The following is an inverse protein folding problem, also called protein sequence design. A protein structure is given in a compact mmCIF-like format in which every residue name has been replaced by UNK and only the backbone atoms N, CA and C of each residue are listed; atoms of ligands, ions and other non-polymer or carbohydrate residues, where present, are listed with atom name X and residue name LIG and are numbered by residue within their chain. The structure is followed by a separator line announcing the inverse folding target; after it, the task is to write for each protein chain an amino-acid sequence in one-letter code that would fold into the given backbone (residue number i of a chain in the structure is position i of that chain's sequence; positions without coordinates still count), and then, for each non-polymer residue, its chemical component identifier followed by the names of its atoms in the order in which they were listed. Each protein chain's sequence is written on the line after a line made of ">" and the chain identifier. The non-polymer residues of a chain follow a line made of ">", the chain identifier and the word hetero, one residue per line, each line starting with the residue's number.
data_IF_767914394173
#
_entry.id   IF_767914394173
#
_cell.length_a   1.000
_cell.length_b   1.000
_cell.length_c   1.000
_cell.angle_alpha   90.00
_cell.angle_beta   90.00
_cell.angle_gamma   90.00
#
_symmetry.space_group_name_H-M   'P 1'
#
loop_
_entity.id
_entity.type
_entity.pdbx_description
1 polymer ?
#
# COMPACT_ATOMS: atom_id res chain seq x y z
N UNK A 1 0.97 -24.77 14.15
CA UNK A 1 1.21 -23.78 13.47
C UNK A 1 0.10 -22.71 13.73
N UNK A 2 0.82 -21.55 14.38
CA UNK A 2 -0.22 -19.93 14.66
C UNK A 2 -0.84 -19.38 13.42
N UNK A 3 -1.30 -18.33 13.76
CA UNK A 3 -1.51 -17.56 12.65
C UNK A 3 -0.52 -16.87 11.84
N UNK A 4 0.90 -16.30 12.87
CA UNK A 4 1.52 -15.67 11.88
C UNK A 4 2.87 -16.66 11.29
N UNK A 5 2.95 -18.19 11.01
CA UNK A 5 3.71 -18.68 10.56
C UNK A 5 2.64 -19.05 9.56
N UNK A 6 1.33 -19.28 9.75
CA UNK A 6 0.55 -19.52 8.26
C UNK A 6 0.58 -18.40 7.31
N UNK A 7 0.54 -17.35 7.39
CA UNK A 7 0.13 -16.12 6.64
C UNK A 7 1.44 -15.88 6.50
N UNK A 8 2.74 -15.85 7.09
CA UNK A 8 4.00 -16.40 6.43
C UNK A 8 4.45 -17.21 5.56
N UNK A 9 3.64 -18.09 5.20
CA UNK A 9 3.91 -19.48 4.44
C UNK A 9 3.16 -19.26 3.40
N UNK A 10 1.65 -18.30 3.41
CA UNK A 10 1.23 -18.13 2.14
C UNK A 10 1.90 -16.80 1.81
N UNK A 11 1.85 -15.84 2.54
CA UNK A 11 3.22 -14.90 1.51
C UNK A 11 4.10 -15.11 0.25
N UNK A 12 4.90 -16.33 1.16
CA UNK A 12 6.01 -17.12 0.51
C UNK A 12 6.00 -17.34 -0.52
N UNK A 13 4.62 -18.28 -0.69
CA UNK A 13 4.09 -19.01 -1.58
C UNK A 13 3.67 -17.66 -2.92
N UNK A 14 2.75 -17.01 -2.54
CA UNK A 14 2.37 -15.71 -3.51
C UNK A 14 3.35 -14.83 -4.06
N UNK A 15 4.63 -14.58 -3.58
CA UNK A 15 5.58 -13.79 -3.91
C UNK A 15 5.93 -14.74 -5.49
N UNK A 16 6.13 -13.63 -6.21
CA UNK A 16 6.67 -13.79 -7.57
C UNK A 16 5.75 -14.07 -8.74
N UNK A 17 4.14 -14.60 -7.80
CA UNK A 17 2.78 -14.49 -8.97
C UNK A 17 2.30 -13.18 -8.93
N UNK A 18 2.07 -12.81 -7.25
CA UNK A 18 1.49 -11.48 -7.06
C UNK A 18 2.18 -10.41 -6.79
N UNK A 19 1.79 -9.04 -7.51
CA UNK A 19 2.15 -7.80 -6.66
C UNK A 19 2.04 -7.98 -5.37
N UNK A 20 3.10 -7.15 -4.55
CA UNK A 20 3.31 -7.01 -3.06
C UNK A 20 1.61 -6.19 -2.87
N UNK A 21 1.28 -5.30 -3.61
CA UNK A 21 -0.16 -5.02 -2.95
C UNK A 21 -1.24 -5.92 -2.98
N UNK A 22 -1.44 -7.10 -4.16
CA UNK A 22 -2.42 -8.16 -4.26
C UNK A 22 -2.09 -9.28 -3.12
N UNK A 23 -0.85 -9.17 -3.05
CA UNK A 23 -0.03 -10.32 -1.65
C UNK A 23 -1.09 -9.78 -0.48
N UNK A 24 -0.57 -8.82 0.03
CA UNK A 24 -1.29 -7.83 1.16
C UNK A 24 -3.04 -7.51 1.18
N UNK A 25 -3.31 -7.64 0.78
CA UNK A 25 -4.45 -7.85 -0.01
C UNK A 25 -5.40 -9.34 0.51
N UNK A 26 -4.89 -10.07 -0.49
CA UNK A 26 -4.79 -11.66 0.10
C UNK A 26 -4.50 -11.60 1.88
N UNK A 27 -3.75 -11.39 2.30
CA UNK A 27 -2.95 -11.55 3.16
C UNK A 27 -4.17 -10.95 4.61
N UNK A 28 -4.77 -10.03 4.16
CA UNK A 28 -5.63 -9.31 4.74
C UNK A 28 -7.07 -9.89 4.86
N UNK A 29 -7.48 -11.00 3.83
CA UNK A 29 -8.42 -11.31 4.13
C UNK A 29 -8.45 -12.69 5.53
N UNK A 30 -7.46 -13.52 5.02
CA UNK A 30 -7.37 -14.44 5.55
C UNK A 30 -7.06 -13.71 6.97
N UNK A 31 -6.27 -12.69 7.17
CA UNK A 31 -6.02 -12.33 8.45
C UNK A 31 -7.79 -11.76 9.44
N UNK A 32 -8.48 -11.51 8.99
CA UNK A 32 -9.46 -11.06 9.13
C UNK A 32 -10.52 -12.55 9.22
N UNK A 33 -10.41 -13.69 8.49
CA UNK A 33 -10.59 -14.83 8.98
C UNK A 33 -9.99 -15.51 10.57
N UNK A 34 -8.92 -14.79 10.51
CA UNK A 34 -8.53 -15.27 11.49
C UNK A 34 -8.93 -15.05 12.57
N UNK A 35 -9.41 -13.64 12.75
CA UNK A 35 -10.36 -12.06 14.00
C UNK A 35 -10.98 -13.04 14.21
N UNK A 36 -11.98 -13.38 12.70
CA UNK A 36 -13.84 -13.68 13.06
C UNK A 36 -13.67 -14.80 13.85
N UNK A 37 -12.64 -15.86 13.72
CA UNK A 37 -12.85 -17.02 14.53
C UNK A 37 -12.53 -17.14 16.46
N UNK A 38 -11.44 -16.04 16.58
CA UNK A 38 -10.90 -15.72 17.28
C UNK A 38 -12.52 -15.33 18.07
N UNK A 39 -13.21 -14.04 17.76
CA UNK A 39 -14.41 -13.80 18.12
C UNK A 39 -15.41 -14.99 18.26
N UNK A 40 -15.51 -15.79 17.74
CA UNK A 40 -16.30 -16.83 17.43
C UNK A 40 -15.82 -17.76 18.86
N UNK A 41 -14.92 -17.75 19.12
CA UNK A 41 -14.07 -18.36 20.33
C UNK A 41 -13.63 -19.65 19.92
N UNK A 42 -13.04 -19.63 18.65
CA UNK A 42 -12.41 -20.72 18.07
C UNK A 42 -10.83 -20.39 18.74
N UNK A 43 -9.99 -21.56 18.63
CA UNK A 43 -8.63 -22.10 18.64
C UNK A 43 -7.99 -21.50 16.96
N UNK A 44 -6.75 -20.97 17.71
CA UNK A 44 -6.12 -20.86 15.84
C UNK A 44 -5.95 -22.10 15.33
N UNK A 45 -5.42 -23.18 15.64
CA UNK A 45 -5.58 -24.27 15.36
C UNK A 45 -6.77 -25.15 14.64
N UNK A 46 -8.17 -24.51 15.06
CA UNK A 46 -9.35 -24.83 14.51
C UNK A 46 -9.68 -24.02 13.42
N UNK A 47 -9.36 -22.73 13.42
CA UNK A 47 -9.12 -21.81 12.27
C UNK A 47 -8.19 -22.06 10.70
N UNK A 48 -7.14 -22.51 11.83
CA UNK A 48 -6.69 -23.23 10.66
C UNK A 48 -6.94 -24.66 9.64
N UNK A 49 -7.55 -25.01 10.31
CA UNK A 49 -7.92 -26.48 10.38
C UNK A 49 -9.26 -26.32 9.30
N UNK A 50 -9.82 -25.55 9.59
CA UNK A 50 -10.97 -24.47 8.94
C UNK A 50 -10.75 -24.12 7.36
N UNK A 51 -9.48 -23.03 7.23
CA UNK A 51 -9.02 -22.77 6.04
C UNK A 51 -8.37 -23.80 5.20
N UNK A 52 -7.83 -24.91 5.51
CA UNK A 52 -6.55 -26.18 5.22
C UNK A 52 -5.48 -25.52 5.33
N UNK A 53 -4.74 -25.94 3.94
CA UNK A 53 -3.04 -25.90 3.84
C UNK A 53 -2.83 -24.91 3.48
N UNK A 54 -1.91 -23.43 3.84
CA UNK A 54 -1.63 -22.37 3.08
C UNK A 54 -1.23 -22.55 1.54
N UNK A 55 -0.31 -24.01 1.35
CA UNK A 55 -0.28 -23.85 0.36
C UNK A 55 -1.07 -23.91 -1.20
N UNK A 56 -2.08 -25.18 -0.77
CA UNK A 56 -2.99 -25.11 -1.45
C UNK A 56 -3.61 -24.11 -1.31
N UNK A 57 -4.32 -23.04 -0.83
CA UNK A 57 -4.41 -21.64 -0.97
C UNK A 57 -3.72 -20.92 -2.05
N UNK A 58 -2.48 -20.52 -1.97
CA UNK A 58 -1.82 -20.05 -2.52
C UNK A 58 -1.79 -20.87 -3.63
N UNK A 59 -1.84 -21.97 -3.84
CA UNK A 59 -2.20 -22.72 -5.60
C UNK A 59 -3.22 -22.41 -5.98
N UNK A 60 -4.43 -22.49 -5.68
CA UNK A 60 -5.86 -21.96 -5.79
C UNK A 60 -5.73 -20.55 -6.68
N UNK A 61 -5.21 -19.60 -5.96
CA UNK A 61 -5.25 -18.80 -6.08
C UNK A 61 -4.51 -18.25 -7.24
N UNK A 62 -2.96 -18.64 -7.68
CA UNK A 62 -2.16 -18.79 -8.54
C UNK A 62 -2.72 -19.45 -9.53
N UNK A 63 -3.87 -20.27 -9.64
CA UNK A 63 -4.45 -20.76 -10.91
C UNK A 63 -5.86 -20.00 -11.29
N UNK A 64 -6.54 -19.05 -10.77
CA UNK A 64 -7.18 -18.42 -10.62
C UNK A 64 -6.79 -17.34 -11.59
N UNK A 65 -5.67 -16.24 -10.87
CA UNK A 65 -4.89 -15.37 -11.97
C UNK A 65 -4.14 -16.03 -13.18
N UNK A 66 -3.97 -17.11 -12.95
CA UNK A 66 -3.28 -17.81 -14.83
C UNK A 66 -4.07 -17.80 -15.47
N UNK A 67 -5.28 -18.11 -15.43
CA UNK A 67 -6.14 -17.69 -16.79
C UNK A 67 -5.98 -15.80 -16.84
N UNK A 68 -6.06 -15.07 -16.77
CA UNK A 68 -5.67 -13.59 -17.44
C UNK A 68 -4.06 -12.73 -16.81
N UNK A 69 -3.48 -13.09 -18.25
CA UNK A 69 -2.34 -12.17 -18.62
C UNK A 69 -0.68 -12.27 -17.33
N UNK A 70 0.00 -12.44 -18.29
CA UNK A 70 1.32 -12.66 -17.81
C UNK A 70 1.99 -11.46 -17.95
N UNK A 71 2.72 -10.86 -17.06
CA UNK A 71 3.83 -10.11 -17.36
C UNK A 71 5.05 -9.94 -16.17
N UNK A 72 5.99 -10.25 -17.04
CA UNK A 72 7.73 -10.58 -16.21
C UNK A 72 7.96 -9.53 -15.43
N UNK A 73 8.63 -9.59 -14.01
CA UNK A 73 9.53 -8.79 -13.29
C UNK A 73 11.06 -9.15 -13.11
N UNK A 74 11.73 -8.23 -13.78
CA UNK A 74 13.36 -8.69 -13.58
C UNK A 74 14.03 -8.05 -11.67
N UNK A 75 14.76 -8.89 -11.40
CA UNK A 75 15.41 -8.02 -10.08
C UNK A 75 16.58 -7.65 -10.67
N UNK A 76 16.84 -6.25 -10.27
CA UNK A 76 18.43 -5.89 -10.51
C UNK A 76 18.57 -5.21 -8.52
N UNK A 77 19.78 -5.96 -7.66
CA UNK A 77 20.12 -5.53 -6.87
C UNK A 77 21.58 -4.57 -6.81
N UNK A 78 21.65 -3.48 -6.69
CA UNK A 78 22.66 -3.13 -6.28
C UNK A 78 23.43 -2.89 -5.14
N UNK A 79 24.82 -2.39 -4.87
CA UNK A 79 25.48 -2.22 -3.77
C UNK A 79 26.59 -1.17 -4.27
N UNK A 80 27.04 -0.35 -3.59
CA UNK A 80 26.93 0.73 -2.30
C UNK A 80 27.41 1.93 -2.44
N UNK A 81 27.01 2.42 -1.54
CA UNK A 81 28.10 3.53 -0.62
C UNK A 81 27.40 4.26 0.59
N UNK A 82 25.50 4.18 0.52
CA UNK A 82 24.75 5.41 1.49
C UNK A 82 24.35 4.78 2.78
N UNK A 83 24.98 3.54 2.87
CA UNK A 83 24.86 2.52 4.07
C UNK A 83 24.78 3.47 5.58
N UNK A 84 25.41 4.77 5.79
CA UNK A 84 26.02 4.66 6.88
C UNK A 84 24.83 5.97 7.63
N UNK A 85 24.63 6.71 6.86
CA UNK A 85 23.73 7.75 7.03
C UNK A 85 22.39 7.28 6.75
N UNK A 86 22.26 6.02 6.05
CA UNK A 86 20.60 5.61 6.12
C UNK A 86 20.35 4.35 7.63
N UNK A 87 21.70 4.02 8.16
CA UNK A 87 21.16 3.50 9.55
C UNK A 87 20.81 4.58 10.40
N UNK A 88 21.36 5.84 10.55
CA UNK A 88 21.31 6.41 11.48
C UNK A 88 19.39 7.13 10.95
N UNK A 89 19.27 7.65 10.13
CA UNK A 89 17.68 8.06 9.48
C UNK A 89 17.05 6.82 9.90
N UNK A 90 17.74 5.47 9.52
CA UNK A 90 16.11 4.42 9.87
C UNK A 90 16.38 4.09 10.87
N UNK A 91 17.70 4.12 11.95
CA UNK A 91 16.96 3.78 13.22
C UNK A 91 16.09 4.85 14.08
N UNK A 92 16.44 6.11 13.71
CA UNK A 92 15.43 6.82 14.22
C UNK A 92 14.29 7.01 14.00
N UNK A 93 13.99 6.97 12.65
CA UNK A 93 12.77 6.47 12.35
C UNK A 93 11.99 5.16 12.76
N UNK A 94 13.32 4.34 12.71
CA UNK A 94 12.62 3.13 13.51
C UNK A 94 12.12 3.22 14.86
N UNK A 95 12.78 4.09 15.60
CA UNK A 95 12.27 4.33 17.08
C UNK A 95 11.20 5.32 17.10
N UNK A 96 10.73 6.45 16.15
CA UNK A 96 9.38 7.24 15.52
C UNK A 96 8.82 6.32 15.20
N UNK A 97 8.57 5.38 14.30
CA UNK A 97 7.57 4.77 13.64
C UNK A 97 7.41 3.38 14.53
N UNK A 98 8.10 2.89 15.50
CA UNK A 98 7.77 1.89 15.74
C UNK A 98 6.93 2.16 17.54
N UNK A 99 6.83 3.35 17.88
CA UNK A 99 6.38 4.02 18.96
C UNK A 99 4.91 4.32 18.25
N UNK A 100 4.50 4.55 16.77
CA UNK A 100 3.68 4.73 16.23
C UNK A 100 2.72 3.75 15.73
N UNK A 101 3.34 2.28 15.26
CA UNK A 101 3.41 1.10 14.98
C UNK A 101 2.80 0.71 15.77
N UNK A 102 3.54 0.55 17.16
CA UNK A 102 2.68 -0.07 18.21
C UNK A 102 1.20 0.47 19.28
N UNK A 103 1.07 1.93 18.40
CA UNK A 103 0.14 2.75 18.65
C UNK A 103 -1.58 2.29 17.83
N UNK A 104 -0.65 1.84 17.23
CA UNK A 104 -1.95 1.33 15.97
C UNK A 104 -1.87 -0.15 15.78
N UNK A 105 -1.17 -0.58 16.95
CA UNK A 105 -1.07 -2.37 16.83
C UNK A 105 -2.31 -2.82 16.79
N UNK A 106 -2.44 -4.05 15.69
CA UNK A 106 -3.37 -4.34 15.61
C UNK A 106 -4.59 -5.41 16.92
N UNK A 107 -3.56 -5.71 17.83
CA UNK A 107 -3.95 -6.21 18.96
C UNK A 107 -4.57 -5.52 19.85
N UNK A 108 -3.71 -4.51 20.09
CA UNK A 108 -4.20 -3.21 21.05
C UNK A 108 -5.21 -2.42 20.65
N UNK A 109 -5.78 -2.54 19.26
CA UNK A 109 -7.17 -1.98 18.87
C UNK A 109 -8.71 -2.67 19.74
N UNK A 110 -8.23 -4.09 19.61
CA UNK A 110 -9.49 -4.86 19.72
C UNK A 110 -9.25 -5.16 21.12
N UNK A 111 -8.08 -5.25 22.17
CA UNK A 111 -8.23 -5.55 23.79
C UNK A 111 -8.41 -4.35 24.38
N UNK A 112 -8.68 -3.22 23.63
CA UNK A 112 -9.54 -2.28 24.09
C UNK A 112 -8.30 -1.26 24.67
N UNK A 113 -7.18 -0.98 24.48
CA UNK A 113 -5.89 -0.20 25.04
C UNK A 113 -6.44 0.85 24.49
N UNK A 114 -6.97 1.06 23.60
CA UNK A 114 -7.43 2.86 23.27
C UNK A 114 -8.68 2.72 22.70
N UNK A 115 -9.57 3.62 23.26
CA UNK A 115 -10.71 3.68 22.77
C UNK A 115 -10.77 4.29 20.90
N UNK A 116 -11.78 3.57 20.40
CA UNK A 116 -12.11 3.20 19.19
C UNK A 116 -12.62 5.13 18.04
N UNK A 117 -12.48 6.06 18.91
CA UNK A 117 -12.67 7.48 18.26
C UNK A 117 -11.56 8.58 18.37
N UNK A 118 -10.25 8.13 19.66
CA UNK A 118 -9.14 8.77 19.09
C UNK A 118 -8.39 7.43 17.82
N UNK A 119 -8.25 5.98 17.63
CA UNK A 119 -7.78 6.00 16.70
C UNK A 119 -8.76 6.11 14.73
N UNK A 120 -9.95 6.42 15.21
CA UNK A 120 -10.47 7.25 14.38
C UNK A 120 -10.37 8.74 13.72
N UNK A 121 -9.84 9.57 15.07
CA UNK A 121 -9.74 10.61 14.55
C UNK A 121 -8.44 11.10 14.37
N UNK A 122 -7.02 9.71 14.61
CA UNK A 122 -5.55 10.02 14.33
C UNK A 122 -5.98 9.94 12.69
N UNK A 123 -6.22 8.79 12.15
CA UNK A 123 -6.79 8.20 10.95
C UNK A 123 -7.30 9.43 10.08
N UNK A 124 -8.27 10.18 10.39
CA UNK A 124 -8.73 11.72 10.07
C UNK A 124 -7.87 12.67 9.74
N UNK A 125 -6.92 12.92 11.21
CA UNK A 125 -6.02 13.83 10.71
C UNK A 125 -5.06 13.60 9.69
N UNK A 126 -4.65 12.45 10.06
CA UNK A 126 -3.39 11.70 9.11
C UNK A 126 -3.97 12.11 7.84
N UNK A 127 -5.53 11.52 7.15
CA UNK A 127 -5.59 11.91 5.72
C UNK A 127 -5.76 12.79 5.27
N UNK A 128 -6.32 14.06 6.20
CA UNK A 128 -6.64 15.26 5.84
C UNK A 128 -5.43 16.07 5.75
N UNK A 129 -4.19 15.83 6.81
CA UNK A 129 -3.16 16.47 6.47
C UNK A 129 -2.33 15.73 5.39
N UNK A 130 -2.49 14.41 4.57
CA UNK A 130 -1.93 13.90 3.42
C UNK A 130 -2.69 14.45 2.07
N UNK A 131 -3.78 15.14 2.25
CA UNK A 131 -4.70 15.09 1.33
C UNK A 131 -4.09 16.49 0.60
N UNK A 132 -3.57 17.66 1.13
CA UNK A 132 -3.11 18.63 0.05
C UNK A 132 -1.66 18.26 -0.43
N UNK A 133 -0.41 17.76 0.37
CA UNK A 133 0.22 17.21 -0.66
C UNK A 133 -0.16 15.78 -1.71
N UNK A 134 -1.27 15.32 -1.64
CA UNK A 134 -1.80 14.70 -2.39
C UNK A 134 -2.10 15.10 -3.95
N UNK A 135 -3.06 16.23 -3.42
CA UNK A 135 -2.96 17.66 -4.97
C UNK A 135 -2.11 17.81 -5.68
N UNK A 136 -0.99 18.73 -4.36
CA UNK A 136 0.21 19.33 -5.22
C UNK A 136 1.06 18.17 -5.90
N UNK A 137 1.01 17.26 -5.78
CA UNK A 137 1.46 16.41 -6.39
C UNK A 137 1.13 15.78 -7.94
N UNK A 138 -0.23 15.95 -7.22
CA UNK A 138 -0.95 15.34 -8.80
C UNK A 138 -0.89 16.91 -9.82
N UNK A 139 -1.00 18.19 -9.15
CA UNK A 139 -0.90 19.15 -9.84
C UNK A 139 0.22 19.18 -11.02
N UNK A 140 1.29 19.04 -10.02
CA UNK A 140 2.61 18.98 -10.19
C UNK A 140 2.87 18.03 -11.46
N UNK A 141 1.93 17.06 -11.37
CA UNK A 141 2.21 15.96 -12.61
C UNK A 141 1.36 16.20 -13.55
N UNK A 142 0.74 16.69 -13.58
CA UNK A 142 -0.09 17.10 -14.73
C UNK A 142 0.58 18.59 -15.79
N UNK A 143 1.54 19.29 -15.06
CA UNK A 143 1.82 20.58 -15.32
C UNK A 143 3.00 19.94 -16.05
N UNK A 144 3.70 18.85 -15.73
CA UNK A 144 4.58 18.36 -15.71
C UNK A 144 4.75 17.23 -17.22
N UNK A 145 3.41 16.98 -17.64
CA UNK A 145 2.91 15.61 -18.33
C UNK A 145 2.86 17.30 -20.08
N UNK A 146 2.25 17.86 -19.26
CA UNK A 146 1.87 19.03 -20.04
C UNK A 146 3.24 19.72 -20.73
N UNK A 147 4.07 20.26 -19.77
CA UNK A 147 6.26 20.82 -20.36
C UNK A 147 6.65 19.63 -20.87
N UNK A 148 6.28 18.44 -20.36
CA UNK A 148 7.35 17.40 -21.60
C UNK A 148 6.46 17.41 -23.01
N UNK A 149 5.16 17.18 -22.92
CA UNK A 149 3.93 17.24 -24.04
C UNK A 149 4.87 18.54 -25.63
N UNK A 150 4.66 19.83 -24.47
CA UNK A 150 4.95 20.87 -25.05
C UNK A 150 6.26 21.25 -25.59
N UNK A 151 7.29 20.69 -24.93
CA UNK A 151 8.96 20.67 -24.99
C UNK A 151 9.53 19.52 -26.13
N UNK A 152 8.52 18.50 -26.15
CA UNK A 152 8.83 17.61 -27.59
C UNK A 152 8.18 18.26 -28.82
N UNK A 153 7.17 18.72 -28.89
CA UNK A 153 6.91 19.95 -30.06
C UNK A 153 7.86 20.28 -30.16
N UNK A 154 8.09 21.38 -29.36
CA UNK A 154 8.72 22.48 -29.71
C UNK A 154 10.43 21.82 -30.19
N UNK A 155 11.16 20.40 -29.74
CA UNK A 155 11.99 20.21 -29.89
C UNK A 155 12.03 19.82 -31.49
N UNK A 156 10.83 19.18 -31.88
CA UNK A 156 10.62 18.77 -33.56
C UNK A 156 10.76 19.97 -34.26
N UNK A 157 10.30 20.95 -33.74
CA UNK A 157 10.17 22.20 -34.17
C UNK A 157 11.41 22.87 -34.59
N UNK A 158 12.10 23.22 -33.52
CA UNK A 158 13.38 23.26 -33.74
C UNK A 158 14.37 22.88 -34.62
N UNK A 159 14.26 21.18 -34.89
CA UNK A 159 15.00 20.37 -35.49
C UNK A 159 14.47 20.21 -37.28
N UNK A 160 13.22 21.06 -37.46
CA UNK A 160 12.74 21.21 -38.88
C UNK A 160 13.28 22.42 -39.22
N UNK A 161 13.25 23.81 -38.17
CA UNK A 161 13.87 24.66 -38.40
C UNK A 161 15.35 25.50 -38.66
N UNK A 162 16.04 23.88 -37.90
CA UNK A 162 17.56 23.98 -38.33
C UNK A 162 17.61 23.77 -40.00
N UNK A 163 16.87 23.10 -40.40
CA UNK A 163 16.71 22.50 -42.15
C UNK A 163 16.38 23.99 -42.92
N UNK A 164 15.60 24.41 -42.65
CA UNK A 164 15.24 25.81 -43.43
C UNK A 164 16.21 26.86 -43.13
N UNK A 165 17.37 27.36 -42.23
CA UNK A 165 18.25 28.05 -41.93
C UNK A 165 19.67 27.69 -42.89
N UNK A 166 19.77 26.31 -42.73
CA UNK A 166 21.22 25.99 -43.37
C UNK A 166 21.41 26.40 -44.90
N UNK A 167 20.05 26.27 -45.78
CA UNK A 167 20.67 26.86 -46.63
C UNK A 167 21.08 28.61 -47.22
N UNK A 168 20.69 29.24 -46.00
CA UNK A 168 21.61 30.79 -46.03
C UNK A 168 22.64 30.80 -44.96
N UNK A 169 22.59 30.03 -44.20
CA UNK A 169 23.82 30.18 -42.73
C UNK A 169 23.71 29.02 -42.56
N UNK A 170 24.66 28.19 -42.99
CA UNK A 170 24.99 26.79 -42.95
C UNK A 170 25.83 26.44 -41.60
N UNK A 171 26.51 27.42 -41.06
CA UNK A 171 26.71 27.51 -39.39
C UNK A 171 25.76 28.08 -38.17
N UNK A 172 25.25 28.97 -38.54
CA UNK A 172 23.66 28.29 -37.67
C UNK A 172 22.67 27.36 -37.70
N UNK A 173 22.65 27.01 -39.06
CA UNK A 173 21.64 25.76 -39.24
C UNK A 173 21.87 24.71 -38.42
N UNK A 174 23.49 24.62 -38.82
CA UNK A 174 24.21 23.13 -37.69
C UNK A 174 24.04 23.48 -36.53
N UNK A 175 24.22 24.35 -35.66
CA UNK A 175 24.28 24.69 -34.44
C UNK A 175 22.69 24.45 -34.05
N UNK A 176 21.59 25.15 -34.35
CA UNK A 176 20.45 24.69 -34.27
C UNK A 176 20.11 23.18 -34.37
N UNK A 177 20.72 22.35 -34.98
CA UNK A 177 20.76 20.86 -35.09
C UNK A 177 20.77 20.37 -34.01
N UNK A 178 22.37 20.86 -33.95
CA UNK A 178 22.96 20.07 -32.59
C UNK A 178 22.55 20.66 -31.30
N UNK A 179 22.18 21.74 -31.22
CA UNK A 179 21.12 22.05 -29.99
C UNK A 179 19.73 21.25 -29.84
N UNK A 180 19.19 20.75 -31.11
CA UNK A 180 18.17 20.21 -31.04
C UNK A 180 18.16 19.02 -30.78
N UNK A 181 19.26 18.16 -31.11
CA UNK A 181 19.42 16.80 -30.92
C UNK A 181 19.79 16.85 -29.38
N UNK A 182 20.81 17.60 -28.57
CA UNK A 182 20.93 17.55 -27.64
C UNK A 182 19.21 17.28 -26.43
N UNK A 183 18.65 18.71 -26.90
CA UNK A 183 17.60 18.70 -25.88
C UNK A 183 16.52 17.02 -26.24
N UNK A 184 16.38 16.30 -27.87
CA UNK A 184 15.52 15.12 -27.69
C UNK A 184 16.39 13.88 -26.80
N UNK A 185 17.53 14.18 -26.83
CA UNK A 185 18.43 13.11 -25.27
C UNK A 185 17.65 13.77 -24.28
N UNK A 186 17.75 14.14 -23.78
CA UNK A 186 17.45 15.20 -22.41
C UNK A 186 15.60 14.57 -22.15
N UNK A 187 15.30 14.90 -23.11
CA UNK A 187 13.71 14.74 -23.17
C UNK A 187 13.70 13.28 -22.68
N UNK A 188 14.20 12.39 -23.37
CA UNK A 188 14.08 10.92 -23.28
C UNK A 188 14.45 10.22 -21.90
N UNK A 189 15.49 11.51 -20.96
CA UNK A 189 15.60 11.00 -19.70
C UNK A 189 14.79 11.42 -19.04
N UNK A 190 13.96 12.23 -19.26
CA UNK A 190 13.19 13.50 -18.61
C UNK A 190 11.70 12.42 -18.69
N UNK A 191 11.48 12.11 -19.77
CA UNK A 191 10.37 11.12 -20.18
C UNK A 191 10.42 9.70 -18.87
N UNK A 192 11.47 9.18 -19.45
CA UNK A 192 11.88 7.57 -18.33
C UNK A 192 11.96 8.32 -16.44
N UNK A 193 12.22 9.17 -15.85
CA UNK A 193 12.25 9.52 -15.08
C UNK A 193 10.41 10.47 -14.62
N UNK A 194 10.25 10.38 -15.55
CA UNK A 194 8.58 11.04 -15.64
C UNK A 194 7.66 9.71 -15.11
N UNK A 195 7.88 8.62 -16.00
CA UNK A 195 7.26 7.30 -15.84
C UNK A 195 7.70 6.56 -14.26
N UNK A 196 8.68 6.83 -13.72
CA UNK A 196 9.38 6.23 -12.57
C UNK A 196 8.72 6.65 -11.42
N UNK A 197 8.51 8.07 -11.69
CA UNK A 197 7.79 8.73 -10.58
C UNK A 197 6.78 8.09 -10.65
N UNK A 198 5.64 8.27 -11.67
CA UNK A 198 4.35 8.06 -11.95
C UNK A 198 4.16 6.79 -11.09
N UNK A 199 5.16 5.61 -11.59
CA UNK A 199 4.80 4.23 -10.93
C UNK A 199 4.82 4.45 -9.29
N UNK A 200 5.72 5.02 -8.58
CA UNK A 200 5.89 4.86 -7.33
C UNK A 200 4.92 5.74 -6.74
N UNK A 201 4.40 6.86 -7.20
CA UNK A 201 3.29 7.58 -6.80
C UNK A 201 2.28 6.81 -6.58
N UNK A 202 1.64 5.82 -7.83
CA UNK A 202 1.07 4.76 -7.84
C UNK A 202 0.87 3.97 -6.77
N UNK A 203 2.19 3.42 -6.47
CA UNK A 203 2.65 2.50 -5.40
C UNK A 203 2.04 3.07 -3.57
N UNK A 204 2.61 3.81 -3.90
CA UNK A 204 2.50 4.99 -2.65
C UNK A 204 1.20 4.91 -1.94
N UNK A 205 0.35 5.46 -2.99
CA UNK A 205 -1.74 6.01 -2.89
C UNK A 205 -2.19 4.35 -2.76
N UNK A 206 -1.74 3.15 -3.54
CA UNK A 206 -2.26 2.16 -3.33
C UNK A 206 -2.02 1.46 -1.82
N UNK A 207 -0.18 1.71 -1.30
CA UNK A 207 -0.18 1.57 -0.17
C UNK A 207 -0.50 1.86 0.95
N UNK A 208 -0.82 3.11 0.89
CA UNK A 208 -1.67 3.96 1.90
C UNK A 208 -3.36 3.67 1.99
N UNK A 209 -4.04 3.26 0.49
CA UNK A 209 -5.68 2.96 0.82
C UNK A 209 -5.27 1.54 1.45
N UNK A 210 -4.69 0.47 1.38
CA UNK A 210 -4.75 -0.76 1.74
C UNK A 210 -4.30 -0.60 3.38
N UNK A 211 -3.76 0.07 4.00
CA UNK A 211 -3.52 0.68 4.95
C UNK A 211 -4.59 0.63 5.81
N UNK A 212 -4.83 2.07 4.96
CA UNK A 212 -6.28 2.12 5.77
C UNK A 212 -7.24 1.19 6.00
N UNK A 213 -7.66 0.36 4.71
CA UNK A 213 -8.67 -0.90 5.12
C UNK A 213 -8.58 -1.67 5.64
N UNK A 214 -6.99 -1.71 6.31
CA UNK A 214 -6.65 -2.83 7.16
C UNK A 214 -7.16 -1.92 8.68
N UNK A 215 -6.91 -1.15 8.89
CA UNK A 215 -7.25 -0.36 10.42
C UNK A 215 -8.82 -0.20 10.13
N UNK A 216 -9.52 -0.13 9.36
CA UNK A 216 -11.15 -0.32 9.53
C UNK A 216 -11.28 -1.40 9.79
N UNK A 217 -11.11 -2.66 8.95
CA UNK A 217 -11.31 -4.14 9.54
C UNK A 217 -11.10 -4.22 11.25
N UNK A 218 -10.40 -4.00 11.37
CA UNK A 218 -9.68 -4.30 13.11
C UNK A 218 -10.59 -3.24 13.78
N UNK A 219 -11.11 -2.34 13.74
CA UNK A 219 -12.22 -1.29 13.93
C UNK A 219 -13.69 -1.96 14.00
N UNK A 220 -13.74 -2.70 12.82
CA UNK A 220 -15.11 -3.61 12.67
C UNK A 220 -15.15 -4.63 13.88
N UNK A 221 -13.93 -5.25 13.52
CA UNK A 221 -13.82 -6.74 14.55
C UNK A 221 -14.28 -6.31 16.00
N UNK A 222 -13.45 -5.35 16.46
CA UNK A 222 -13.54 -4.81 17.43
C UNK A 222 -15.18 -4.38 17.97
N UNK A 223 -15.78 -3.44 16.89
CA UNK A 223 -17.16 -3.41 17.18
C UNK A 223 -17.86 -4.60 17.88
N UNK A 224 -18.17 -5.52 16.94
CA UNK A 224 -18.92 -6.57 16.83
C UNK A 224 -18.50 -7.61 17.92
N UNK A 225 -16.75 -7.47 18.74
CA UNK A 225 -16.78 -7.97 20.27
C UNK A 225 -17.44 -7.54 20.81
N UNK A 226 -17.18 -5.72 21.14
CA UNK A 226 -17.97 -5.10 22.25
C UNK A 226 -19.59 -5.86 22.32
N UNK A 227 -20.21 -5.80 20.92
CA UNK A 227 -21.31 -5.56 20.38
C UNK A 227 -21.89 -7.42 21.39
N UNK A 228 -21.28 -8.49 20.84
CA UNK A 228 -20.95 -9.72 21.50
C UNK A 228 -21.25 -9.66 23.67
N UNK A 229 -20.10 -9.05 23.44
CA UNK A 229 -19.64 -8.82 25.19
C UNK A 229 -20.77 -8.43 25.84
N UNK A 230 -21.90 -7.46 25.29
CA UNK A 230 -22.57 -6.28 25.58
C UNK A 230 -24.19 -7.71 25.91
N UNK A 231 -24.35 -8.15 24.60
CA UNK A 231 -25.17 -9.66 24.53
C UNK A 231 -25.21 -10.47 25.96
N UNK A 232 -23.94 -11.30 25.42
CA UNK A 232 -23.60 -11.98 26.67
C UNK A 232 -23.89 -11.33 28.45
N UNK A 233 -23.91 -10.07 28.76
CA UNK A 233 -23.90 -9.72 29.90
C UNK A 233 -25.30 -9.51 30.17
N UNK A 234 -26.30 -9.10 29.04
CA UNK A 234 -27.62 -9.01 29.43
C UNK A 234 -28.32 -9.70 29.74
N UNK A 235 -27.55 -11.41 28.77
CA UNK A 235 -28.31 -12.53 28.89
C UNK A 235 -27.86 -13.10 30.48
N UNK A 236 -26.62 -12.83 30.74
CA UNK A 236 -26.63 -12.98 32.20
C UNK A 236 -27.57 -12.35 33.29
N UNK A 237 -27.78 -10.97 33.43
CA UNK A 237 -28.68 -9.96 34.17
C UNK A 237 -29.82 -10.79 33.98
N UNK A 238 -30.47 -10.76 32.82
CA UNK A 238 -32.05 -11.47 32.44
C UNK A 238 -31.89 -13.31 33.65
N UNK A 239 -30.83 -13.81 33.05
CA UNK A 239 -30.69 -15.47 34.31
C UNK A 239 -31.01 -14.87 35.66
N UNK A 240 -29.99 -13.95 36.31
CA UNK A 240 -30.18 -13.67 37.31
C UNK A 240 -31.46 -13.33 37.68
N UNK A 241 -31.67 -11.92 37.30
CA UNK A 241 -33.22 -11.59 37.71
C UNK A 241 -34.13 -12.66 37.49
N UNK A 242 -34.60 -13.78 36.47
CA UNK A 242 -35.28 -14.57 36.89
C UNK A 242 -35.44 -15.04 38.11
N UNK A 243 -33.89 -16.20 38.39
CA UNK A 243 -34.10 -16.90 39.54
C UNK A 243 -34.09 -16.40 40.58
N UNK A 244 -33.68 -14.84 40.96
CA UNK A 244 -34.20 -13.91 41.68
C UNK A 244 -35.77 -13.99 42.21
N UNK A 245 -36.81 -13.62 41.33
CA UNK A 245 -37.87 -13.69 41.17
C UNK A 245 -38.67 -14.90 41.71
N UNK A 246 -38.00 -16.36 41.70
CA UNK A 246 -38.42 -17.38 42.23
C UNK A 246 -38.28 -18.31 43.59
N UNK A 247 -37.67 -17.01 44.01
CA UNK A 247 -37.78 -17.35 46.03
C UNK A 247 -37.92 -16.21 46.55
N UNK A 248 -38.94 -15.36 46.06
CA UNK A 248 -39.86 -14.37 46.89
C UNK A 248 -41.37 -15.36 46.80
#
# INVERSE_FOLDING_TARGET
>A
MNKKDFLEILKDYLKGHFTEYEINDILRDYEEFFLNGKLEGKSEEEVITSLGSPKAIATELIMEIKGENKGDKESFSSKTDYKSMYRKAKNLAYEGFDKCRNFLNSSDIINGKFPTWIVIGFILVFTVAMLPFALSILGSMFTGFIGLIFSSVGSIFGLVFSFTIMPAEGTMGAFVFFLSLIAIGALIICWTIFIHIARFLKYIILSYISWVKTRFMYIRVKKKKDESDSEVNEDILEGKEKEGNIYE
#
